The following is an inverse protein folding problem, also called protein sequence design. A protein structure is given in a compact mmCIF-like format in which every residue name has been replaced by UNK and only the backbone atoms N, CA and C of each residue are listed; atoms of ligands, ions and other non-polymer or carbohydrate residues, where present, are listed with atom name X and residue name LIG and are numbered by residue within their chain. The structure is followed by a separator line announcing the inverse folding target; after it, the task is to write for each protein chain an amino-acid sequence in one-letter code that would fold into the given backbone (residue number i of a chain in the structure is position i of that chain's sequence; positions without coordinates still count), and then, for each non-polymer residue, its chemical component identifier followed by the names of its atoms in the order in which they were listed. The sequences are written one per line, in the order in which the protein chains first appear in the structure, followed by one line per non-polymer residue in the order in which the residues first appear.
data_IF_016241183336
#
_entry.id   IF_016241183336
#
_cell.length_a   1.000
_cell.length_b   1.000
_cell.length_c   1.000
_cell.angle_alpha   90.00
_cell.angle_beta   90.00
_cell.angle_gamma   90.00
#
_symmetry.space_group_name_H-M   'P 1'
#
loop_
_entity.id
_entity.type
_entity.pdbx_description
1 polymer ?
#
# COMPACT_ATOMS: atom_id res chain seq x y z
N UNK A 1 4.99 23.92 -18.17
CA UNK A 1 5.44 23.47 -17.22
C UNK A 1 3.58 22.00 -16.83
N UNK A 2 4.09 20.89 -16.87
CA UNK A 2 3.21 19.69 -17.10
C UNK A 2 2.56 19.35 -15.39
N UNK A 3 1.14 19.90 -15.09
CA UNK A 3 0.36 20.12 -14.06
C UNK A 3 -0.96 19.01 -14.06
N UNK A 4 -1.15 18.86 -12.52
CA UNK A 4 -2.17 17.96 -12.43
C UNK A 4 -2.86 18.55 -11.16
N UNK A 5 -4.11 18.68 -11.15
CA UNK A 5 -4.56 19.14 -9.95
C UNK A 5 -5.73 18.31 -9.03
N UNK A 6 -5.57 18.57 -8.11
CA UNK A 6 -6.15 17.11 -6.88
C UNK A 6 -7.01 18.42 -6.15
N UNK A 7 -8.68 17.57 -6.41
CA UNK A 7 -9.43 18.37 -5.54
C UNK A 7 -9.95 16.78 -4.51
N UNK A 8 -9.88 18.28 -3.27
CA UNK A 8 -10.70 17.31 -2.28
C UNK A 8 -11.54 17.80 -1.65
N UNK A 9 -12.47 16.97 -1.72
CA UNK A 9 -14.00 17.25 -1.54
C UNK A 9 -14.23 17.67 -0.55
N UNK A 10 -15.61 17.74 -0.23
CA UNK A 10 -16.13 18.36 1.22
C UNK A 10 -16.07 17.52 2.13
N UNK A 11 -16.23 16.24 2.09
CA UNK A 11 -16.48 15.31 3.06
C UNK A 11 -15.18 14.80 3.31
N UNK A 12 -13.69 15.33 3.03
CA UNK A 12 -12.66 15.05 2.70
C UNK A 12 -11.99 15.47 4.43
N UNK A 13 -11.84 13.80 5.27
CA UNK A 13 -11.52 14.40 6.69
C UNK A 13 -10.92 14.90 7.15
N UNK A 14 -9.49 15.52 6.36
CA UNK A 14 -8.59 16.04 7.29
C UNK A 14 -9.40 17.64 6.50
N UNK A 15 -9.82 18.56 7.68
CA UNK A 15 -10.52 20.29 7.33
C UNK A 15 -8.92 21.02 6.73
N UNK A 16 -7.93 20.78 6.82
CA UNK A 16 -6.71 21.34 5.80
C UNK A 16 -7.10 21.21 4.36
N UNK A 17 -7.34 19.98 3.72
CA UNK A 17 -7.76 19.81 2.64
C UNK A 17 -8.61 19.86 2.44
N UNK A 18 -9.73 19.61 2.87
CA UNK A 18 -11.46 19.71 2.87
C UNK A 18 -12.07 20.88 1.71
N UNK A 19 -12.47 20.76 0.67
CA UNK A 19 -12.27 21.46 -0.38
C UNK A 19 -11.69 22.80 -0.58
N UNK A 20 -10.29 21.41 -0.50
CA UNK A 20 -9.08 22.61 -1.36
C UNK A 20 -8.76 21.75 -2.67
N UNK A 21 -8.52 22.60 -3.69
CA UNK A 21 -7.44 22.09 -4.80
C UNK A 21 -6.01 22.46 -4.97
N UNK A 22 -5.23 21.36 -5.21
CA UNK A 22 -4.07 21.46 -4.71
C UNK A 22 -3.26 21.12 -5.90
N UNK A 23 -2.07 22.07 -6.58
CA UNK A 23 -1.82 21.51 -7.59
C UNK A 23 -0.30 21.45 -7.69
N UNK A 24 -0.05 20.14 -8.88
CA UNK A 24 1.18 19.62 -8.77
C UNK A 24 1.64 20.26 -9.80
N UNK A 25 2.72 20.75 -9.84
CA UNK A 25 3.82 21.29 -10.67
C UNK A 25 5.38 20.78 -10.97
N UNK A 26 5.52 20.06 -12.28
CA UNK A 26 6.79 19.46 -12.65
C UNK A 26 7.30 20.99 -13.35
N UNK A 27 8.91 20.88 -12.53
CA UNK A 27 9.90 21.69 -12.72
C UNK A 27 10.46 21.29 -14.21
N UNK A 28 10.34 21.90 -15.12
CA UNK A 28 10.85 22.27 -16.07
C UNK A 28 12.61 22.31 -16.43
N UNK A 29 13.04 22.20 -15.67
CA UNK A 29 14.41 23.01 -15.25
C UNK A 29 15.65 21.88 -14.55
N UNK A 30 14.94 20.75 -13.97
CA UNK A 30 15.45 19.44 -13.47
C UNK A 30 15.88 18.73 -14.22
N UNK A 31 17.37 18.18 -13.98
CA UNK A 31 17.95 17.08 -14.24
C UNK A 31 17.53 15.37 -14.50
N UNK A 32 16.03 15.92 -13.82
CA UNK A 32 15.13 14.62 -12.94
C UNK A 32 13.94 14.76 -14.07
N UNK A 33 14.11 13.31 -14.99
CA UNK A 33 13.18 13.35 -16.28
C UNK A 33 11.61 12.63 -15.63
N UNK A 34 11.68 13.18 -14.10
CA UNK A 34 10.35 12.57 -13.55
C UNK A 34 10.31 13.69 -12.27
N UNK A 35 8.94 13.43 -11.50
CA UNK A 35 7.96 14.21 -10.39
C UNK A 35 7.82 13.11 -9.73
N UNK A 36 7.46 13.28 -8.48
CA UNK A 36 7.57 12.25 -7.32
C UNK A 36 6.76 12.67 -6.18
N UNK A 37 5.55 12.68 -5.71
CA UNK A 37 4.54 13.60 -4.50
C UNK A 37 4.31 12.45 -4.06
N UNK A 38 5.02 11.78 -2.43
CA UNK A 38 4.25 11.00 -1.71
C UNK A 38 2.92 11.87 -0.61
N UNK A 39 2.00 11.15 -0.58
CA UNK A 39 0.82 11.44 -0.02
C UNK A 39 1.03 10.45 1.23
N UNK A 40 0.63 10.94 2.55
CA UNK A 40 0.65 10.13 3.77
C UNK A 40 0.86 11.18 4.59
N UNK A 41 0.71 10.51 6.00
CA UNK A 41 0.10 10.91 6.94
C UNK A 41 1.23 10.89 7.93
N UNK A 42 2.41 11.08 7.57
CA UNK A 42 3.58 11.43 7.80
C UNK A 42 3.78 13.29 7.56
N UNK A 43 4.48 13.79 8.12
CA UNK A 43 4.92 15.21 8.22
C UNK A 43 5.74 15.67 6.99
N UNK A 44 6.59 14.55 6.99
CA UNK A 44 7.51 14.09 5.94
C UNK A 44 7.00 13.73 4.29
N UNK A 45 5.76 13.67 4.31
CA UNK A 45 5.18 13.29 2.65
C UNK A 45 5.56 14.77 2.29
N UNK A 46 5.23 15.07 1.05
CA UNK A 46 5.06 16.28 0.45
C UNK A 46 3.14 16.48 0.05
N UNK A 47 2.47 15.67 0.26
CA UNK A 47 0.81 15.88 0.82
C UNK A 47 1.13 15.61 2.04
N UNK A 48 0.99 16.06 3.28
CA UNK A 48 0.51 15.71 4.72
C UNK A 48 -0.94 15.69 4.62
N UNK A 49 -1.43 14.66 4.56
CA UNK A 49 -2.71 14.06 5.02
C UNK A 49 -3.56 13.13 6.98
N UNK A 50 -3.39 14.16 7.51
CA UNK A 50 -3.87 13.94 8.52
C UNK A 50 -4.88 13.05 9.39
N UNK A 51 -4.92 11.75 8.56
CA UNK A 51 -6.22 11.25 8.65
C UNK A 51 -5.53 10.05 8.86
N UNK A 52 -6.54 8.74 10.33
CA UNK A 52 -5.88 7.64 10.72
C UNK A 52 -6.03 6.89 10.10
N UNK A 53 -6.85 7.04 9.16
CA UNK A 53 -6.77 5.20 8.22
C UNK A 53 -5.96 5.54 6.41
N UNK A 54 -5.13 7.07 6.87
CA UNK A 54 -4.44 7.11 5.65
C UNK A 54 -2.85 6.27 6.50
N UNK A 55 -2.64 5.51 5.80
CA UNK A 55 -0.69 5.16 6.21
C UNK A 55 0.04 6.18 5.91
N UNK A 56 1.21 6.07 6.50
CA UNK A 56 2.92 7.09 7.02
C UNK A 56 3.08 7.71 5.70
N UNK A 57 3.21 6.66 4.92
CA UNK A 57 3.67 7.14 3.12
C UNK A 57 2.53 5.89 2.57
N UNK A 58 1.39 6.55 1.77
CA UNK A 58 0.10 5.81 1.69
C UNK A 58 -0.05 5.47 -0.26
N UNK A 59 0.37 6.62 -1.13
CA UNK A 59 0.18 6.31 -2.24
C UNK A 59 1.29 7.44 -2.90
N UNK A 60 1.74 7.16 -4.16
CA UNK A 60 2.51 8.20 -4.43
C UNK A 60 2.34 8.74 -6.11
N UNK A 61 1.96 10.11 -6.22
CA UNK A 61 1.82 10.67 -7.19
C UNK A 61 3.21 10.51 -8.03
N UNK A 62 3.49 9.96 -9.46
CA UNK A 62 4.71 10.17 -10.16
C UNK A 62 4.08 10.85 -11.79
N UNK A 63 5.24 12.39 -12.07
CA UNK A 63 4.72 12.35 -13.58
C UNK A 63 6.51 11.60 -13.80
N UNK A 64 6.45 10.86 -15.93
CA UNK A 64 6.99 10.60 -16.09
C UNK A 64 7.02 11.47 -17.39
N UNK A 65 8.50 12.37 -18.11
CA UNK A 65 8.52 13.35 -18.94
C UNK A 65 9.10 12.15 -20.31
N UNK A 66 9.59 11.02 -20.11
CA UNK A 66 9.77 10.06 -21.71
C UNK A 66 8.20 9.61 -21.65
N UNK A 67 7.06 9.51 -21.42
CA UNK A 67 6.11 8.89 -21.14
C UNK A 67 4.99 10.31 -21.47
N UNK A 68 5.23 11.24 -21.06
CA UNK A 68 4.45 12.71 -20.50
C UNK A 68 3.23 12.02 -20.35
N UNK A 69 3.30 11.27 -18.96
CA UNK A 69 2.26 10.74 -18.04
C UNK A 69 1.81 11.35 -16.75
N UNK A 70 1.04 11.19 -16.36
CA UNK A 70 0.76 11.20 -14.71
C UNK A 70 0.49 9.72 -14.45
N UNK A 71 1.07 9.02 -13.30
CA UNK A 71 0.59 8.04 -12.70
C UNK A 71 0.40 8.09 -10.95
N UNK A 72 -0.72 6.82 -10.58
CA UNK A 72 -0.93 6.68 -8.91
C UNK A 72 -0.17 5.55 -8.61
N UNK A 73 0.75 5.40 -7.53
CA UNK A 73 1.15 3.97 -6.79
C UNK A 73 0.89 3.61 -5.46
N UNK A 74 0.56 2.72 -4.66
CA UNK A 74 0.34 2.38 -3.64
C UNK A 74 1.73 1.80 -2.85
N UNK A 75 2.09 2.77 -2.01
CA UNK A 75 3.30 2.31 -1.35
C UNK A 75 3.64 1.33 -0.64
N UNK A 76 2.20 0.59 -0.32
CA UNK A 76 1.85 -0.63 0.52
C UNK A 76 1.38 -0.04 2.03
N UNK A 77 0.32 0.68 1.83
CA UNK A 77 -0.59 1.19 2.66
C UNK A 77 -1.45 0.25 2.71
N UNK A 78 -1.59 0.18 4.74
CA UNK A 78 -2.93 -0.87 5.27
C UNK A 78 -4.25 -0.98 4.52
N UNK A 79 -4.90 0.27 4.27
CA UNK A 79 -6.47 -0.05 3.93
C UNK A 79 -6.46 0.04 2.45
N UNK A 80 -5.18 -0.04 1.74
CA UNK A 80 -4.96 0.43 -0.34
C UNK A 80 -5.29 2.03 -0.71
N UNK A 81 -5.15 1.97 -1.51
CA UNK A 81 -5.09 2.76 -2.46
C UNK A 81 -6.14 2.08 -3.85
N UNK A 82 -7.11 2.87 -4.04
CA UNK A 82 -8.23 2.62 -4.96
C UNK A 82 -8.16 3.45 -6.19
N UNK A 83 -8.39 3.62 -7.52
CA UNK A 83 -8.61 4.11 -8.83
C UNK A 83 -9.53 3.61 -9.54
N UNK A 84 -10.80 4.69 -9.72
CA UNK A 84 -11.52 4.05 -10.34
C UNK A 84 -12.67 2.82 -9.91
N UNK A 85 -12.39 2.74 -9.00
CA UNK A 85 -12.77 1.14 -7.96
C UNK A 85 -11.77 0.20 -8.31
N UNK A 86 -11.24 0.54 -8.34
CA UNK A 86 -9.84 -0.60 -8.73
C UNK A 86 -8.92 -0.50 -7.74
N UNK A 87 -8.80 -1.40 -6.98
CA UNK A 87 -7.17 -1.46 -6.33
C UNK A 87 -6.46 -1.73 -6.88
N UNK A 88 -5.16 -0.69 -6.36
CA UNK A 88 -4.26 -0.56 -7.07
C UNK A 88 -2.96 -1.86 -6.25
N UNK A 89 -2.40 -2.45 -6.93
CA UNK A 89 -1.14 -3.35 -6.07
C UNK A 89 -0.25 -2.46 -5.91
N UNK A 90 0.06 -3.24 -4.65
CA UNK A 90 1.21 -2.14 -3.68
C UNK A 90 3.07 -2.39 -5.32
N UNK A 91 3.43 -0.79 -5.43
CA UNK A 91 4.57 -1.24 -6.56
C UNK A 91 3.67 -0.76 -7.80
N UNK A 92 2.38 -1.21 -7.68
CA UNK A 92 1.68 -0.80 -9.55
C UNK A 92 1.34 0.28 -9.94
N UNK A 93 2.46 0.60 -11.11
CA UNK A 93 2.05 2.35 -11.82
C UNK A 93 0.90 2.08 -12.56
N UNK A 94 -0.53 3.13 -11.97
CA UNK A 94 -1.24 3.08 -12.85
C UNK A 94 -1.40 4.75 -13.60
N UNK A 95 -1.94 4.47 -14.38
CA UNK A 95 -1.85 6.32 -15.55
C UNK A 95 -3.14 6.75 -14.66
N UNK A 96 -3.37 8.16 -14.50
CA UNK A 96 -4.26 8.64 -13.78
C UNK A 96 -4.28 9.83 -14.66
N UNK A 97 -5.93 10.04 -15.29
CA UNK A 97 -6.18 11.41 -16.09
C UNK A 97 -7.00 11.93 -15.12
N UNK A 98 -7.88 13.49 -16.14
CA UNK A 98 -8.25 14.36 -15.56
C UNK A 98 -9.83 13.58 -15.32
N UNK A 99 -10.74 13.55 -13.85
CA UNK A 99 -11.75 13.33 -14.04
C UNK A 99 -11.95 11.69 -12.70
N UNK A 100 -10.59 11.28 -13.20
CA UNK A 100 -10.23 10.37 -12.29
C UNK A 100 -10.52 10.58 -10.36
N UNK A 101 -10.97 9.16 -10.37
CA UNK A 101 -11.31 9.41 -8.73
C UNK A 101 -10.51 8.14 -7.83
N UNK A 102 -9.64 8.79 -7.32
CA UNK A 102 -8.95 8.31 -6.34
C UNK A 102 -8.58 7.99 -4.72
N UNK A 103 -8.77 6.95 -4.12
CA UNK A 103 -9.08 6.46 -2.68
C UNK A 103 -8.05 6.29 -1.95
N UNK A 104 -7.79 6.75 -0.84
CA UNK A 104 -6.56 6.92 0.23
C UNK A 104 -7.66 6.22 1.39
N UNK A 105 -7.58 4.67 1.52
CA UNK A 105 -8.54 4.18 1.88
C UNK A 105 -10.47 4.67 1.87
N UNK A 106 -11.10 5.52 2.91
CA UNK A 106 -12.30 5.50 2.56
C UNK A 106 -12.53 7.23 2.16
N UNK A 107 -10.66 7.88 1.71
CA UNK A 107 -10.80 9.38 1.66
C UNK A 107 -10.84 9.49 0.06
N UNK A 108 -11.93 10.12 -0.49
CA UNK A 108 -11.79 10.32 -1.87
C UNK A 108 -11.10 11.96 -2.69
N UNK A 109 -10.14 11.50 -3.21
CA UNK A 109 -9.26 12.73 -3.88
C UNK A 109 -9.90 12.70 -5.84
N UNK A 110 -10.25 14.03 -6.48
CA UNK A 110 -10.57 13.93 -7.52
C UNK A 110 -9.71 14.38 -8.26
N UNK A 111 -9.32 14.27 -9.89
CA UNK A 111 -8.39 14.83 -10.58
C UNK A 111 -8.98 15.43 -11.28
N UNK A 112 -8.35 16.72 -11.28
CA UNK A 112 -9.28 18.20 -12.01
C UNK A 112 -8.76 18.66 -12.74
N UNK A 113 -8.96 19.42 -13.67
CA UNK A 113 -8.19 20.32 -14.44
C UNK A 113 -7.66 21.88 -14.37
N UNK A 114 -8.68 22.72 -13.52
CA UNK A 114 -7.85 23.51 -12.79
C UNK A 114 -9.20 23.59 -11.54
N UNK A 115 -8.84 24.92 -10.63
CA UNK A 115 -9.74 24.78 -9.46
C UNK A 115 -11.12 25.72 -9.35
N UNK A 116 -11.57 25.69 -10.70
CA UNK A 116 -13.19 27.03 -11.30
C UNK A 116 -13.82 25.80 -11.49
N UNK A 117 -13.45 24.72 -11.54
CA UNK A 117 -14.68 23.19 -12.13
C UNK A 117 -15.23 22.76 -11.13
N UNK A 118 -14.37 22.89 -9.75
CA UNK A 118 -15.01 22.39 -8.52
C UNK A 118 -16.31 23.01 -7.89
N UNK A 119 -17.01 24.17 -8.52
CA UNK A 119 -18.32 24.54 -8.15
C UNK A 119 -18.99 24.74 -9.33
N UNK A 120 -20.25 23.14 -9.12
CA UNK A 120 -21.31 23.60 -9.84
C UNK A 120 -22.22 24.19 -9.84
N UNK A 121 -22.25 25.44 -10.71
CA UNK A 121 -23.41 26.45 -11.34
C UNK A 121 -24.48 25.45 -11.84
N UNK A 122 -25.78 25.04 -10.69
CA UNK A 122 -27.05 24.90 -10.70
C UNK A 122 -27.59 24.99 -12.42
N UNK A 123 -27.13 24.60 -13.60
CA UNK A 123 -27.96 24.79 -14.49
C UNK A 123 -28.53 23.64 -15.40
N UNK A 124 -28.10 22.42 -14.50
CA UNK A 124 -28.84 21.51 -15.21
C UNK A 124 -29.61 20.26 -14.90
N UNK A 125 -30.86 20.25 -15.86
CA UNK A 125 -31.87 19.70 -15.16
C UNK A 125 -31.75 18.13 -14.04
N UNK A 126 -32.31 17.86 -13.30
CA UNK A 126 -31.91 16.80 -12.05
C UNK A 126 -32.11 15.57 -12.92
N UNK A 127 -30.12 15.35 -13.54
CA UNK A 127 -30.22 13.90 -13.29
C UNK A 127 -30.09 13.26 -12.04
N UNK A 128 -31.70 12.76 -11.69
CA UNK A 128 -32.14 12.04 -10.56
C UNK A 128 -31.27 10.92 -10.56
N UNK A 129 -29.33 10.86 -9.84
CA UNK A 129 -29.04 9.64 -9.64
C UNK A 129 -29.74 9.24 -8.35
N UNK A 130 -30.31 8.32 -8.57
CA UNK A 130 -31.33 7.64 -7.99
C UNK A 130 -30.97 7.34 -6.17
N UNK A 131 -31.67 8.26 -5.45
CA UNK A 131 -31.39 8.16 -4.12
C UNK A 131 -31.79 6.45 -3.61
N UNK A 132 -32.36 5.79 -4.50
CA UNK A 132 -32.41 4.31 -3.78
C UNK A 132 -31.07 3.70 -3.53
N UNK A 133 -30.75 3.56 -2.44
CA UNK A 133 -29.44 3.15 -1.89
C UNK A 133 -29.53 1.63 -2.84
N UNK A 134 -28.46 1.62 -3.79
CA UNK A 134 -28.20 -0.10 -4.32
C UNK A 134 -28.46 -1.04 -2.97
N UNK A 135 -29.17 -1.82 -2.92
CA UNK A 135 -29.30 -2.95 -2.03
C UNK A 135 -27.87 -3.39 -1.67
N UNK A 136 -27.20 -2.58 -0.64
CA UNK A 136 -25.52 -3.79 0.02
C UNK A 136 -26.13 -4.89 0.10
N UNK A 137 -25.94 -5.87 -1.25
CA UNK A 137 -25.18 -7.09 -1.78
C UNK A 137 -23.67 -7.17 -0.66
N UNK A 138 -23.80 -7.54 0.76
CA UNK A 138 -23.11 -8.16 1.35
C UNK A 138 -22.11 -9.01 0.92
N UNK A 139 -20.66 -8.56 0.05
CA UNK A 139 -19.49 -9.11 -0.08
C UNK A 139 -19.59 -10.40 0.32
N UNK A 140 -20.01 -11.29 -0.23
CA UNK A 140 -19.96 -13.00 0.88
C UNK A 140 -18.29 -12.79 1.86
N UNK A 141 -18.83 -13.06 2.93
CA UNK A 141 -17.79 -12.49 3.68
C UNK A 141 -16.29 -13.18 3.70
N UNK A 142 -14.99 -12.65 3.34
CA UNK A 142 -13.76 -13.37 2.63
C UNK A 142 -13.86 -14.67 3.27
N UNK A 143 -13.72 -15.59 3.14
CA UNK A 143 -13.76 -16.94 3.34
C UNK A 143 -12.48 -16.52 4.28
N UNK A 144 -13.00 -17.55 6.33
CA UNK A 144 -11.95 -16.93 7.39
C UNK A 144 -11.03 -16.96 6.80
N UNK A 145 -9.64 -16.60 7.42
CA UNK A 145 -8.22 -17.01 6.65
C UNK A 145 -8.39 -18.11 7.32
N UNK A 146 -7.36 -19.30 6.51
CA UNK A 146 -7.28 -20.88 6.93
C UNK A 146 -7.25 -20.55 8.50
N UNK A 147 -7.83 -20.67 9.66
CA UNK A 147 -6.88 -20.59 10.91
C UNK A 147 -5.99 -21.03 10.81
N UNK A 148 -4.61 -20.15 11.74
CA UNK A 148 -3.31 -19.66 11.66
C UNK A 148 -2.72 -21.67 11.92
N UNK A 149 -2.45 -22.13 11.11
CA UNK A 149 -2.12 -23.68 10.90
C UNK A 149 -1.47 -23.59 12.20
N UNK A 150 -1.74 -24.49 12.90
CA UNK A 150 -1.72 -25.42 14.48
C UNK A 150 -0.34 -24.78 14.81
N UNK A 151 -0.02 -23.93 15.89
CA UNK A 151 1.39 -23.34 16.23
C UNK A 151 2.52 -25.40 16.33
N UNK A 152 3.14 -25.29 15.49
CA UNK A 152 4.01 -25.98 15.46
C UNK A 152 4.38 -26.01 17.12
N UNK A 153 3.80 -27.69 17.70
CA UNK A 153 4.06 -27.56 19.28
C UNK A 153 5.59 -27.66 19.93
N UNK A 154 6.05 -27.40 20.35
CA UNK A 154 7.16 -27.52 20.67
C UNK A 154 7.65 -28.99 20.47
N UNK A 155 7.31 -29.81 20.56
CA UNK A 155 7.57 -31.66 19.88
C UNK A 155 7.44 -31.30 18.58
N UNK A 156 7.23 -30.37 17.65
CA UNK A 156 7.10 -30.47 16.40
C UNK A 156 8.05 -29.74 15.66
N UNK A 157 8.89 -28.95 16.49
CA UNK A 157 9.85 -28.34 15.91
C UNK A 157 11.27 -29.29 16.51
N UNK A 158 10.87 -29.86 17.66
CA UNK A 158 12.16 -30.68 17.87
C UNK A 158 12.40 -31.59 16.83
N UNK A 159 11.27 -32.37 16.12
CA UNK A 159 11.54 -33.40 15.18
C UNK A 159 12.00 -32.76 13.43
N UNK A 160 11.66 -31.24 13.41
CA UNK A 160 12.21 -31.08 12.10
C UNK A 160 13.91 -30.67 12.89
N UNK A 161 14.11 -30.29 13.47
CA UNK A 161 15.87 -30.04 13.98
C UNK A 161 16.56 -31.54 14.26
N UNK A 162 16.04 -32.45 14.38
CA UNK A 162 16.82 -33.61 14.55
C UNK A 162 16.53 -34.51 13.47
N UNK A 163 15.85 -34.18 11.91
CA UNK A 163 15.79 -34.54 10.94
C UNK A 163 17.04 -34.26 9.99
N UNK A 164 17.23 -32.54 10.17
CA UNK A 164 17.90 -32.24 9.40
C UNK A 164 19.54 -31.76 10.27
N UNK A 165 19.20 -32.04 11.65
CA UNK A 165 20.67 -32.79 12.17
C UNK A 165 21.28 -34.00 11.51
N UNK A 166 20.08 -35.00 11.21
CA UNK A 166 20.61 -36.55 10.87
C UNK A 166 20.46 -36.43 8.95
N UNK A 167 20.20 -35.67 8.29
CA UNK A 167 20.38 -35.57 7.20
C UNK A 167 20.59 -33.90 6.60
N UNK A 168 21.62 -33.41 6.55
CA UNK A 168 22.13 -31.94 6.36
C UNK A 168 22.18 -31.60 5.13
N UNK A 169 21.46 -30.55 4.56
CA UNK A 169 21.27 -30.32 3.15
C UNK A 169 21.78 -29.08 2.95
N UNK A 170 22.54 -28.40 3.66
CA UNK A 170 23.30 -26.88 4.20
C UNK A 170 24.65 -27.52 4.06
N UNK A 171 25.68 -26.65 3.91
CA UNK A 171 26.98 -26.55 4.37
C UNK A 171 27.38 -26.25 5.96
N UNK A 172 26.23 -25.29 6.22
CA UNK A 172 25.98 -25.20 7.78
C UNK A 172 25.41 -26.28 8.74
N UNK A 173 24.69 -26.87 8.16
CA UNK A 173 24.17 -28.29 9.01
C UNK A 173 24.93 -29.39 9.10
N UNK A 174 25.96 -29.42 8.27
CA UNK A 174 26.99 -30.29 8.17
C UNK A 174 27.85 -29.92 9.24
N UNK A 175 28.15 -28.58 9.33
CA UNK A 175 29.16 -28.05 10.68
C UNK A 175 28.87 -28.27 12.14
N UNK A 176 27.50 -27.75 12.34
CA UNK A 176 26.68 -28.49 13.24
C UNK A 176 26.60 -29.41 13.89
N UNK A 177 26.45 -30.41 12.64
CA UNK A 177 26.19 -32.01 13.43
C UNK A 177 27.76 -32.16 13.70
N UNK A 178 28.50 -31.87 13.06
CA UNK A 178 29.75 -32.34 13.70
C UNK A 178 30.08 -31.81 15.18
N UNK A 179 29.64 -30.83 15.41
CA UNK A 179 29.79 -30.11 16.37
C UNK A 179 29.22 -30.74 17.90
N UNK A 180 27.83 -31.36 17.41
CA UNK A 180 26.96 -32.33 18.49
C UNK A 180 27.30 -33.62 18.57
N UNK A 181 27.58 -34.20 17.80
CA UNK A 181 28.13 -35.24 17.51
C UNK A 181 29.85 -35.23 18.50
N UNK A 182 30.35 -34.61 18.01
CA UNK A 182 31.65 -34.63 19.32
C UNK A 182 31.39 -34.12 20.74
N UNK A 183 30.27 -33.23 20.77
CA UNK A 183 30.03 -33.08 22.16
C UNK A 183 29.54 -34.20 22.97
N UNK A 184 28.83 -35.32 22.05
CA UNK A 184 27.60 -36.63 22.80
C UNK A 184 29.00 -37.77 22.71
N UNK A 185 30.27 -37.80 21.51
CA UNK A 185 31.25 -38.70 22.35
C UNK A 185 32.35 -38.27 23.86
N UNK A 186 32.26 -36.69 23.58
CA UNK A 186 32.98 -36.28 24.54
C UNK A 186 31.76 -36.61 25.85
N UNK A 187 30.80 -36.45 25.75
CA UNK A 187 30.07 -36.89 27.22
C UNK A 187 29.83 -38.38 27.70
N UNK A 188 29.77 -39.18 26.43
CA UNK A 188 30.11 -40.73 26.78
C UNK A 188 31.42 -41.22 27.30
N UNK A 189 32.75 -40.78 26.58
CA UNK A 189 33.64 -41.11 27.13
C UNK A 189 34.17 -40.49 28.52
N UNK A 190 33.47 -39.36 29.12
CA UNK A 190 33.59 -38.55 30.31
C UNK A 190 32.60 -39.51 31.37
N UNK A 191 31.50 -40.19 31.22
CA UNK A 191 30.52 -40.80 31.57
C UNK A 191 30.85 -42.23 31.95
N UNK A 192 31.84 -43.23 30.94
CA UNK A 192 32.12 -44.54 30.75
C UNK A 192 33.48 -44.92 30.58
N UNK A 193 34.11 -43.81 30.79
CA UNK A 193 35.61 -44.31 30.56
C UNK A 193 36.61 -44.00 32.03
#
# INVERSE_FOLDING_TARGET
MPTLSLYFGPSFADLLWCNLTYRLEVATDDDRRSGEWILGRLPTCDLTINIRDVSRRHASINYSYAANQWSAQDLGSQEGTVLNGQRLKKGDLRPIEIGDRLWLASNLITVVEDEEDTVGKDDGPPTVASNKPLPFIPAPAPPAPPAPAPAATYADNIGFALQWLATPTTWMGGAVRFVVVGLVALVVVLVFG
#
